data_IF_359347915197
#
_entry.id   IF_359347915197
#
_cell.length_a   1.000
_cell.length_b   1.000
_cell.length_c   1.000
_cell.angle_alpha   90.00
_cell.angle_beta   90.00
_cell.angle_gamma   90.00
#
_symmetry.space_group_name_H-M   'P 1'
#
loop_
_entity.id
_entity.type
_entity.pdbx_description
1 polymer ?
#
# COMPACT_ATOMS: atom_id res chain seq x y z
N UNK A 1 3.12 1.89 -9.47
CA UNK A 1 1.95 1.95 -8.45
C UNK A 1 2.14 1.06 -7.65
N UNK A 2 1.69 1.44 -6.50
CA UNK A 2 2.45 0.27 -5.35
C UNK A 2 0.87 -0.70 -4.97
N UNK A 3 1.51 -1.59 -4.52
CA UNK A 3 0.12 -2.72 -4.13
C UNK A 3 0.40 -3.11 -2.69
N UNK A 4 -0.42 -3.30 -1.45
CA UNK A 4 -0.32 -3.83 -0.45
C UNK A 4 -1.10 -5.12 -0.44
N UNK A 5 -0.29 -6.19 -0.09
CA UNK A 5 -1.86 -7.13 0.68
C UNK A 5 -1.42 -7.68 1.49
N UNK A 6 -2.51 -7.53 2.50
CA UNK A 6 -3.35 -8.18 3.42
C UNK A 6 -3.83 -9.42 3.94
N UNK A 7 -2.75 -10.28 4.46
CA UNK A 7 -2.81 -11.50 5.18
C UNK A 7 -3.21 -11.19 6.40
N UNK A 8 -3.98 -12.40 6.90
CA UNK A 8 -4.03 -11.96 8.66
C UNK A 8 -2.68 -12.51 9.41
N UNK A 9 -1.73 -12.56 9.13
CA UNK A 9 -0.22 -12.17 9.75
C UNK A 9 0.42 -11.35 9.13
N UNK A 10 0.71 -10.62 7.83
CA UNK A 10 1.75 -10.16 7.07
C UNK A 10 1.04 -8.93 6.41
N UNK A 11 1.67 -8.01 5.90
CA UNK A 11 1.71 -7.32 4.96
C UNK A 11 2.81 -7.05 4.24
N UNK A 12 2.60 -7.37 2.74
CA UNK A 12 3.68 -7.82 1.54
C UNK A 12 3.62 -6.52 0.48
N UNK A 13 4.08 -5.97 0.11
CA UNK A 13 4.50 -4.94 -0.84
C UNK A 13 5.18 -5.02 -1.69
N UNK A 14 4.44 -4.68 -3.64
CA UNK A 14 4.59 -5.19 -4.35
C UNK A 14 4.77 -4.28 -5.37
N UNK A 15 5.35 -3.55 -6.13
CA UNK A 15 5.84 -2.50 -7.57
C UNK A 15 4.75 -2.90 -8.37
N UNK A 16 3.59 -2.48 -8.59
CA UNK A 16 3.19 -2.68 -10.16
C UNK A 16 3.63 -1.61 -11.48
N UNK A 17 3.54 -2.20 -12.91
CA UNK A 17 4.19 -1.80 -13.53
C UNK A 17 3.14 -1.12 -14.80
N UNK A 18 1.48 -1.72 -14.29
CA UNK A 18 0.15 -0.90 -15.09
C UNK A 18 0.03 0.06 -14.41
N UNK A 19 -1.28 1.05 -14.95
CA UNK A 19 -2.25 1.85 -14.58
C UNK A 19 -2.87 0.70 -13.74
N UNK A 20 -3.50 1.53 -12.61
CA UNK A 20 -4.96 1.31 -11.82
C UNK A 20 -5.91 1.19 -12.44
N UNK A 21 -6.53 1.57 -13.29
CA UNK A 21 -7.49 1.46 -14.15
C UNK A 21 -7.22 0.20 -14.84
N UNK A 22 -6.47 -0.11 -14.97
CA UNK A 22 -6.07 -1.44 -16.35
C UNK A 22 -5.73 -2.52 -15.03
N UNK A 23 -5.10 -2.60 -14.20
CA UNK A 23 -5.29 -3.38 -13.19
C UNK A 23 -6.69 -4.03 -12.23
N UNK A 24 -7.39 -2.79 -12.09
CA UNK A 24 -8.73 -3.09 -11.60
C UNK A 24 -9.80 -4.01 -12.46
N UNK A 25 -9.34 -3.31 -14.13
CA UNK A 25 -10.54 -3.60 -14.79
C UNK A 25 -10.12 -5.11 -14.51
N UNK A 26 -9.14 -5.95 -15.01
CA UNK A 26 -8.89 -7.27 -15.06
C UNK A 26 -9.34 -8.14 -13.87
N UNK A 27 -8.74 -7.53 -12.22
CA UNK A 27 -9.78 -8.36 -11.26
C UNK A 27 -11.40 -8.31 -11.35
N UNK A 28 -11.94 -7.15 -11.98
CA UNK A 28 -13.65 -7.09 -12.05
C UNK A 28 -13.70 -7.88 -13.18
N UNK A 29 -13.17 -8.69 -14.22
CA UNK A 29 -13.87 -9.07 -15.41
C UNK A 29 -13.23 -10.79 -14.68
N UNK A 30 -11.71 -10.96 -14.04
CA UNK A 30 -11.87 -12.33 -13.51
C UNK A 30 -12.17 -12.67 -12.27
N UNK A 31 -13.64 -11.42 -11.65
CA UNK A 31 -14.31 -12.03 -10.64
C UNK A 31 -15.94 -12.42 -11.27
N UNK A 32 -16.00 -11.58 -12.57
CA UNK A 32 -17.12 -11.63 -13.13
C UNK A 32 -17.12 -13.41 -14.02
N UNK A 33 -15.89 -13.51 -14.24
CA UNK A 33 -15.82 -14.93 -14.76
C UNK A 33 -15.87 -16.10 -14.15
N UNK A 34 -15.12 -15.77 -12.47
CA UNK A 34 -15.45 -16.77 -11.71
C UNK A 34 -16.29 -17.00 -10.63
N UNK A 35 -17.14 -16.29 -10.93
CA UNK A 35 -18.90 -16.25 -10.30
C UNK A 35 -18.53 -15.70 -8.62
N UNK A 36 -17.62 -15.07 -8.51
CA UNK A 36 -16.87 -14.47 -7.42
C UNK A 36 -17.02 -13.32 -6.93
N UNK A 37 -17.38 -12.62 -6.07
CA UNK A 37 -17.65 -11.22 -5.75
C UNK A 37 -16.24 -10.88 -5.33
N UNK A 38 -16.43 -9.29 -5.75
CA UNK A 38 -15.23 -8.50 -5.30
C UNK A 38 -15.88 -6.91 -4.70
N UNK A 39 -15.75 -7.01 -3.73
CA UNK A 39 -15.85 -5.49 -3.24
C UNK A 39 -14.66 -4.59 -3.74
N UNK A 40 -14.60 -3.42 -3.81
CA UNK A 40 -14.07 -2.20 -4.53
C UNK A 40 -14.41 -0.70 -3.88
N UNK A 41 -13.36 -0.29 -2.98
CA UNK A 41 -13.50 1.28 -2.47
C UNK A 41 -12.90 2.18 -2.53
N UNK A 42 -12.70 3.03 -2.58
CA UNK A 42 -11.57 4.47 -2.26
C UNK A 42 -11.61 4.13 -0.55
N UNK A 43 -10.32 4.33 -0.52
CA UNK A 43 -9.73 4.06 1.26
C UNK A 43 -8.74 4.65 1.26
N UNK A 44 -8.11 4.53 2.59
CA UNK A 44 -7.03 5.01 3.22
C UNK A 44 -6.09 3.07 3.74
N UNK A 45 -4.96 3.46 3.81
CA UNK A 45 -4.33 2.66 4.39
C UNK A 45 -3.14 2.62 4.96
N UNK A 46 -2.99 2.49 6.15
CA UNK A 46 -1.92 3.07 7.53
C UNK A 46 -0.71 1.95 7.11
N UNK A 47 0.74 1.93 7.01
CA UNK A 47 1.91 1.31 7.13
C UNK A 47 2.66 1.96 8.22
N UNK A 48 3.21 0.98 9.12
CA UNK A 48 4.20 1.29 10.30
C UNK A 48 5.66 1.01 9.45
N UNK A 49 6.43 2.10 9.26
CA UNK A 49 7.76 1.78 9.00
C UNK A 49 8.63 2.27 10.14
N UNK A 50 9.87 1.72 10.25
CA UNK A 50 11.06 2.63 11.18
C UNK A 50 11.15 3.66 10.83
N UNK A 51 11.83 4.50 12.03
CA UNK A 51 12.32 6.30 11.93
C UNK A 51 14.11 5.44 11.10
N UNK A 52 13.73 5.19 10.11
CA UNK A 52 15.06 5.12 8.96
C UNK A 52 15.88 6.29 9.27
N UNK A 53 16.39 7.42 9.42
CA UNK A 53 16.95 8.39 9.10
C UNK A 53 17.08 9.43 8.22
N UNK A 54 17.58 8.26 7.57
CA UNK A 54 17.35 9.29 5.89
C UNK A 54 16.19 8.86 4.68
N UNK A 55 15.75 7.60 4.87
CA UNK A 55 15.13 6.93 3.95
C UNK A 55 13.74 7.68 4.19
N UNK A 56 13.15 7.38 5.58
CA UNK A 56 11.90 8.38 5.90
C UNK A 56 11.88 9.40 5.69
N UNK A 57 12.94 10.55 6.67
CA UNK A 57 13.18 11.71 6.21
C UNK A 57 13.00 12.52 4.90
N UNK A 58 13.50 11.41 4.21
CA UNK A 58 13.22 11.68 2.26
C UNK A 58 11.67 12.37 1.54
N UNK A 59 11.61 11.01 2.62
CA UNK A 59 9.98 10.52 2.11
C UNK A 59 8.69 11.87 2.57
N UNK A 60 9.27 11.88 3.88
CA UNK A 60 8.61 12.92 4.85
C UNK A 60 8.76 14.16 3.99
N UNK A 61 9.67 14.63 2.99
CA UNK A 61 10.07 16.10 2.60
C UNK A 61 9.52 16.11 0.68
N UNK A 62 8.68 14.86 0.85
CA UNK A 62 7.83 14.68 -0.93
C UNK A 62 6.80 14.86 -0.44
N UNK A 63 6.32 16.01 -1.47
CA UNK A 63 4.92 16.86 -1.64
C UNK A 63 4.45 15.74 -2.67
N UNK A 64 3.43 14.22 -2.07
CA UNK A 64 2.92 13.43 -2.96
C UNK A 64 1.26 13.52 -2.40
N UNK A 65 0.87 13.45 -3.45
CA UNK A 65 -0.36 13.96 -3.28
C UNK A 65 -1.44 12.74 -2.66
N UNK A 66 -1.10 11.50 -2.65
CA UNK A 66 -1.70 9.98 -2.37
C UNK A 66 -0.51 9.48 -1.05
N UNK A 67 0.00 10.52 -0.14
CA UNK A 67 0.76 10.48 0.84
C UNK A 67 -0.03 11.36 1.96
N UNK A 68 -1.03 11.26 2.66
CA UNK A 68 -1.37 11.84 3.24
C UNK A 68 -1.26 12.42 4.87
N UNK A 69 -0.69 11.72 5.42
CA UNK A 69 0.27 11.75 6.88
C UNK A 69 1.27 11.26 7.12
N UNK A 70 2.02 11.54 8.05
CA UNK A 70 3.16 10.66 8.27
C UNK A 70 2.54 11.06 10.56
N UNK A 71 2.58 9.86 10.92
CA UNK A 71 2.04 9.98 12.09
C UNK A 71 3.22 9.42 12.92
N UNK A 72 4.21 9.96 13.49
CA UNK A 72 4.97 9.36 14.70
C UNK A 72 4.51 9.00 15.74
N UNK A 73 4.55 7.49 15.85
CA UNK A 73 3.68 6.78 16.92
C UNK A 73 4.51 6.76 17.76
N UNK A 74 5.96 6.13 17.93
CA UNK A 74 7.12 6.15 18.76
C UNK A 74 8.48 6.27 18.46
N UNK A 75 9.97 6.41 19.26
CA UNK A 75 10.37 7.35 19.14
C UNK A 75 11.25 6.40 17.78
N UNK A 76 11.00 4.82 17.02
CA UNK A 76 11.87 4.42 16.13
C UNK A 76 10.64 3.67 15.29
N UNK A 77 9.24 4.15 15.20
CA UNK A 77 8.53 4.33 14.15
C UNK A 77 7.47 5.28 14.02
N UNK A 78 7.67 5.26 12.49
CA UNK A 78 6.37 6.34 11.88
C UNK A 78 5.30 5.52 11.08
N UNK A 79 4.10 5.97 11.66
CA UNK A 79 2.96 5.54 10.38
C UNK A 79 3.01 5.98 9.16
N UNK A 80 2.63 5.75 8.29
CA UNK A 80 2.38 6.40 6.73
C UNK A 80 0.81 6.35 6.73
N UNK A 81 0.33 7.48 6.34
CA UNK A 81 -1.42 6.96 5.88
C UNK A 81 -1.30 7.27 4.70
N UNK A 82 -1.40 6.50 3.49
CA UNK A 82 -1.82 6.24 1.89
C UNK A 82 -3.39 6.63 1.49
N UNK A 83 -3.86 7.29 0.58
CA UNK A 83 -4.57 6.96 -0.39
C UNK A 83 -4.43 6.19 -1.27
N UNK A 84 -5.71 5.34 -1.45
CA UNK A 84 -5.65 4.96 -2.43
C UNK A 84 -7.51 4.00 -3.02
N UNK A 85 -7.00 2.43 -3.55
CA UNK A 85 -8.58 1.84 -3.67
C UNK A 85 -8.01 0.58 -2.69
N UNK A 86 -9.19 0.15 -1.87
CA UNK A 86 -9.26 -0.99 -1.09
C UNK A 86 -9.95 -2.51 -1.99
N UNK A 87 -9.77 -3.46 -1.87
CA UNK A 87 -10.26 -4.49 -3.14
C UNK A 87 -9.95 -5.64 -1.80
N UNK A 88 -11.36 -6.20 -1.81
CA UNK A 88 -11.67 -7.33 -1.47
C UNK A 88 -12.63 -8.36 -1.74
N UNK A 89 -13.22 -9.67 -1.29
CA UNK A 89 -13.99 -10.75 -1.41
C UNK A 89 -15.31 -10.39 -0.66
N UNK A 90 -14.91 -9.44 0.22
CA UNK A 90 -16.13 -9.07 1.52
C UNK A 90 -15.88 -8.09 2.32
N UNK A 91 -16.81 -7.19 2.44
CA UNK A 91 -16.99 -5.39 2.86
C UNK A 91 -16.58 -5.54 4.19
N UNK A 92 -16.65 -6.30 4.63
CA UNK A 92 -15.98 -5.94 6.17
C UNK A 92 -14.63 -7.29 6.32
N UNK A 93 -13.67 -7.60 5.39
CA UNK A 93 -12.86 -8.56 5.81
C UNK A 93 -11.66 -7.53 6.16
N UNK A 94 -11.04 -8.03 6.71
CA UNK A 94 -9.21 -7.23 6.98
C UNK A 94 -8.27 -7.53 6.42
N UNK A 95 -8.87 -8.75 5.35
CA UNK A 95 -7.40 -8.88 4.47
C UNK A 95 -8.21 -8.37 2.76
N UNK A 96 -7.53 -8.34 2.14
CA UNK A 96 -7.53 -7.90 0.58
C UNK A 96 -6.20 -7.28 0.33
N UNK A 97 -6.28 -6.31 -0.76
CA UNK A 97 -5.39 -6.14 -1.61
C UNK A 97 -5.71 -4.36 -1.43
N UNK A 98 -4.46 -3.15 -1.00
CA UNK A 98 -5.03 -2.17 -1.24
C UNK A 98 -3.70 -1.74 -2.70
N UNK A 99 -4.16 -0.92 -3.12
CA UNK A 99 -3.32 -0.25 -4.79
C UNK A 99 -3.47 1.71 -4.09
N UNK A 100 -2.49 1.57 -4.39
CA UNK A 100 -2.35 3.26 -4.32
C UNK A 100 -1.00 3.65 -5.74
N UNK A 101 -1.52 4.93 -6.33
CA UNK A 101 -0.58 6.02 -7.17
C UNK A 101 -0.18 6.80 -6.18
N UNK A 102 0.97 6.46 -6.66
CA UNK A 102 2.42 7.45 -5.83
C UNK A 102 3.21 7.47 -6.71
N UNK A 103 4.12 8.74 -6.39
CA UNK A 103 5.20 9.18 -7.19
C UNK A 103 6.26 8.24 -7.13
N UNK A 104 7.29 7.71 -8.50
CA UNK A 104 7.99 6.75 -8.75
C UNK A 104 9.25 7.23 -7.29
N UNK A 105 9.47 8.16 -7.27
CA UNK A 105 10.74 8.20 -6.49
C UNK A 105 10.09 7.87 -4.81
N UNK A 106 8.21 8.36 -4.22
CA UNK A 106 7.76 7.93 -2.83
C UNK A 106 8.11 6.38 -3.02
N UNK A 107 7.79 5.86 -4.19
CA UNK A 107 7.35 4.19 -4.34
C UNK A 107 8.91 4.05 -4.21
N UNK A 108 9.68 4.05 -4.72
CA UNK A 108 11.24 3.53 -4.50
C UNK A 108 11.72 4.03 -3.14
N UNK A 109 11.36 4.98 -2.27
CA UNK A 109 11.98 4.72 -1.29
C UNK A 109 10.80 4.02 -0.50
N UNK A 110 9.44 3.54 -0.21
CA UNK A 110 8.60 2.79 0.55
C UNK A 110 9.19 1.57 0.22
N UNK A 111 9.61 1.08 -1.06
CA UNK A 111 10.18 -0.13 -1.43
C UNK A 111 11.12 -0.20 -0.48
N UNK A 112 12.14 0.45 -0.48
CA UNK A 112 14.01 0.55 0.12
C UNK A 112 13.40 0.28 1.79
N UNK A 113 12.60 1.44 2.33
CA UNK A 113 12.38 1.03 3.79
C UNK A 113 11.54 -0.24 4.31
N UNK A 114 10.56 -0.66 2.98
CA UNK A 114 9.57 -2.20 3.35
C UNK A 114 10.82 -3.64 3.52
N UNK A 115 11.77 -3.11 2.37
CA UNK A 115 12.57 -4.71 1.48
C UNK A 115 13.71 -4.71 3.06
N UNK A 116 14.05 -3.66 3.87
CA UNK A 116 14.96 -3.65 4.94
C UNK A 116 14.09 -4.28 6.14
N UNK A 117 12.98 -3.85 6.23
CA UNK A 117 12.45 -4.53 7.68
C UNK A 117 11.65 -5.89 7.64
N UNK A 118 11.90 -6.54 6.31
CA UNK A 118 11.18 -7.74 6.39
C UNK A 118 12.23 -8.82 5.57
N UNK A 119 13.44 -8.45 5.22
CA UNK A 119 14.76 -8.90 5.16
C UNK A 119 15.35 -9.58 6.52
N UNK A 120 15.21 -9.17 7.85
CA UNK A 120 15.83 -9.50 8.76
C UNK A 120 14.71 -10.47 9.21
N UNK A 121 14.45 -12.02 8.98
CA UNK A 121 13.68 -13.09 9.88
C UNK A 121 15.19 -13.98 10.36
#
# INVERSE_FOLDING_TARGET
>A
MLKLTYTDDKINLDCLKQPLEDWINTRVLISLRSSTSICIKSSTASILVPVDSHLTAQLEKLDCENIVEFCRCDADSVEIILKGTWLTSFIASETGIFVTEIEDKAEYLLQNIFEREFCHA
#
